data_IF_089304429625
#
_entry.id   IF_089304429625
#
_cell.length_a   1.000
_cell.length_b   1.000
_cell.length_c   1.000
_cell.angle_alpha   90.00
_cell.angle_beta   90.00
_cell.angle_gamma   90.00
#
_symmetry.space_group_name_H-M   'P 1'
#
loop_
_entity.id
_entity.type
_entity.pdbx_description
1 polymer ?
#
# COMPACT_ATOMS: atom_id res chain seq x y z
N UNK A 1 -8.83 -16.64 -4.91
CA UNK A 1 -7.82 -15.02 -4.58
C UNK A 1 -7.21 -15.33 -3.43
N UNK A 2 -5.85 -15.33 -2.97
CA UNK A 2 -5.41 -15.64 -2.17
C UNK A 2 -5.33 -14.06 -1.18
N UNK A 3 -5.10 -12.98 -1.88
CA UNK A 3 -5.06 -11.86 -1.28
C UNK A 3 -6.54 -11.18 -1.11
N UNK A 4 -7.16 -10.78 -0.08
CA UNK A 4 -8.33 -9.68 0.28
C UNK A 4 -8.26 -8.38 0.62
N UNK A 5 -9.10 -7.79 0.36
CA UNK A 5 -9.00 -6.40 0.61
C UNK A 5 -10.32 -6.13 1.70
N UNK A 6 -11.25 -6.77 1.78
CA UNK A 6 -11.47 -7.31 3.56
C UNK A 6 -10.41 -7.33 4.30
N UNK A 7 -9.81 -8.06 3.92
CA UNK A 7 -8.60 -8.74 4.95
C UNK A 7 -7.31 -6.98 5.78
N UNK A 8 -7.49 -6.42 4.14
CA UNK A 8 -6.66 -5.10 4.12
C UNK A 8 -7.07 -4.13 5.13
N UNK A 9 -8.85 -3.75 5.30
CA UNK A 9 -9.33 -2.79 5.90
C UNK A 9 -9.40 -3.75 7.24
N UNK A 10 -9.62 -4.88 7.32
CA UNK A 10 -9.26 -5.18 8.98
C UNK A 10 -7.88 -4.38 9.60
N UNK A 11 -7.00 -4.67 9.12
CA UNK A 11 -5.79 -4.47 9.34
C UNK A 11 -6.07 -2.71 9.82
N UNK A 12 -6.19 -2.24 8.69
CA UNK A 12 -6.63 -0.37 9.27
C UNK A 12 -7.96 -0.31 10.42
N UNK A 13 -8.82 -1.10 10.12
CA UNK A 13 -9.35 -0.73 11.58
C UNK A 13 -8.44 -1.17 12.96
N UNK A 14 -8.21 -2.09 13.00
CA UNK A 14 -7.25 -2.71 14.16
C UNK A 14 -5.81 -1.61 14.31
N UNK A 15 -5.79 -1.05 13.57
CA UNK A 15 -4.44 -0.13 13.34
C UNK A 15 -5.36 1.22 14.19
N UNK A 16 -6.94 1.64 13.73
CA UNK A 16 -7.29 2.75 14.23
C UNK A 16 -7.59 2.06 15.56
N UNK A 17 -7.95 1.16 16.42
CA UNK A 17 -8.42 0.73 17.47
C UNK A 17 -6.95 0.57 18.84
N UNK A 18 -5.69 0.67 18.29
CA UNK A 18 -4.98 0.78 18.94
C UNK A 18 -4.87 1.66 20.06
N UNK A 19 -4.33 1.54 21.26
CA UNK A 19 -4.65 1.99 21.93
C UNK A 19 -3.18 2.89 22.59
N UNK A 20 -3.13 4.08 23.42
CA UNK A 20 -1.89 4.89 23.61
C UNK A 20 -0.64 3.63 24.29
N UNK A 21 0.71 3.45 23.68
CA UNK A 21 1.44 2.68 24.58
C UNK A 21 2.86 2.86 24.11
N UNK A 22 3.48 2.75 24.77
CA UNK A 22 5.19 2.61 23.86
C UNK A 22 4.85 2.07 22.64
N UNK A 23 4.94 0.99 22.38
CA UNK A 23 4.59 0.27 20.77
C UNK A 23 3.60 0.16 20.46
N UNK A 24 2.48 1.33 20.46
CA UNK A 24 1.42 2.26 19.89
C UNK A 24 2.00 2.07 18.48
N UNK A 25 2.82 2.97 18.18
CA UNK A 25 3.24 3.93 17.35
C UNK A 25 4.17 2.69 16.14
N UNK A 26 4.77 1.54 16.45
CA UNK A 26 5.30 0.41 15.68
C UNK A 26 4.13 -0.33 15.09
N UNK A 27 3.12 -0.29 16.43
CA UNK A 27 2.20 -1.90 15.72
C UNK A 27 1.07 -1.13 14.92
N UNK A 28 0.75 0.45 14.87
CA UNK A 28 0.14 1.17 13.63
C UNK A 28 0.87 1.15 12.70
N UNK A 29 1.94 1.56 12.63
CA UNK A 29 2.97 1.37 11.34
C UNK A 29 2.90 -0.38 10.41
N UNK A 30 3.03 -0.86 11.51
CA UNK A 30 2.91 -2.01 11.05
C UNK A 30 2.04 -2.63 10.35
N UNK A 31 0.90 -2.35 10.77
CA UNK A 31 -0.70 -2.75 10.36
C UNK A 31 -0.81 -1.88 8.96
N UNK A 32 -0.56 -0.74 8.78
CA UNK A 32 -0.72 0.15 7.57
C UNK A 32 0.55 -0.12 6.84
N UNK A 33 1.02 -0.68 7.09
CA UNK A 33 1.85 -0.87 5.58
C UNK A 33 1.71 -2.82 5.51
N UNK A 34 1.25 -3.20 6.24
CA UNK A 34 0.93 -4.35 5.91
C UNK A 34 -0.92 -4.57 4.68
N UNK A 35 -1.61 -3.84 5.36
CA UNK A 35 -2.60 -2.94 4.49
C UNK A 35 -2.38 -2.38 3.24
N UNK A 36 -1.40 -1.90 2.96
CA UNK A 36 -0.70 -1.21 1.67
C UNK A 36 -0.44 -2.58 1.10
N UNK A 37 0.51 -3.72 1.06
CA UNK A 37 0.94 -4.46 0.81
C UNK A 37 -0.44 -5.57 0.03
N UNK A 38 -1.51 -5.62 1.14
CA UNK A 38 -2.41 -6.58 0.95
C UNK A 38 -3.34 -5.72 0.13
N UNK A 39 -3.61 -4.75 -0.44
CA UNK A 39 -4.51 -3.67 -0.99
C UNK A 39 -4.08 -3.97 -2.47
N UNK A 40 -2.78 -3.68 -2.84
CA UNK A 40 -1.52 -3.87 -3.95
C UNK A 40 -1.86 -5.18 -4.72
N UNK A 41 -1.77 -5.87 -3.36
CA UNK A 41 -1.90 -7.23 -4.33
C UNK A 41 -2.85 -8.11 -4.28
N UNK A 42 -3.79 -8.00 -3.86
CA UNK A 42 -5.35 -7.91 -3.68
C UNK A 42 -6.12 -7.31 -5.17
N UNK A 43 -5.51 -6.12 -5.30
CA UNK A 43 -5.79 -5.25 -6.78
C UNK A 43 -4.82 -5.95 -7.88
N UNK A 44 -3.85 -6.16 -7.92
CA UNK A 44 -2.86 -6.75 -9.15
C UNK A 44 -3.44 -8.31 -9.17
N UNK A 45 -3.94 -9.09 -8.06
CA UNK A 45 -4.47 -10.67 -8.75
C UNK A 45 -5.60 -10.50 -9.36
N UNK A 46 -6.69 -9.22 -8.71
CA UNK A 46 -7.68 -9.37 -9.70
C UNK A 46 -7.29 -8.74 -11.44
N UNK A 47 -6.64 -7.46 -11.31
CA UNK A 47 -6.22 -7.25 -12.22
C UNK A 47 -5.37 -7.77 -13.84
N UNK A 48 -5.20 -9.37 -12.85
CA UNK A 48 -4.27 -10.44 -13.67
C UNK A 48 -3.02 -10.77 -13.23
N UNK A 49 -2.40 -10.51 -12.51
CA UNK A 49 -1.19 -10.81 -11.95
C UNK A 49 -1.32 -12.35 -11.15
N UNK A 50 -0.66 -13.37 -11.50
CA UNK A 50 -0.69 -14.40 -10.70
C UNK A 50 -0.19 -14.72 -9.03
N UNK A 51 -0.53 -15.27 -8.79
CA UNK A 51 -0.37 -15.45 -6.95
C UNK A 51 1.38 -15.91 -6.82
N UNK A 52 1.97 -16.47 -8.25
CA UNK A 52 3.30 -16.90 -8.38
C UNK A 52 4.09 -15.29 -7.84
N UNK A 53 3.86 -14.56 -9.19
CA UNK A 53 4.56 -13.42 -9.52
C UNK A 53 4.31 -12.36 -8.06
N UNK A 54 3.00 -12.31 -7.86
CA UNK A 54 3.07 -11.27 -6.16
C UNK A 54 3.87 -11.86 -5.06
N UNK A 55 3.78 -13.69 -4.95
CA UNK A 55 4.75 -13.91 -3.76
C UNK A 55 6.18 -13.93 -4.33
N UNK A 56 6.84 -13.31 -5.53
CA UNK A 56 8.23 -13.40 -5.83
C UNK A 56 8.78 -11.99 -5.64
N UNK A 57 7.30 -11.04 -5.82
CA UNK A 57 8.03 -9.24 -4.94
C UNK A 57 7.90 -9.21 -3.85
N UNK A 58 7.44 -10.18 -3.05
CA UNK A 58 7.91 -10.14 -1.40
C UNK A 58 6.93 -9.22 -0.76
N UNK A 59 7.85 -8.24 -0.03
CA UNK A 59 7.00 -7.10 0.86
C UNK A 59 7.27 -5.79 -0.11
N UNK A 60 8.21 -6.01 -1.38
CA UNK A 60 8.49 -4.62 -1.68
C UNK A 60 7.46 -3.74 -2.26
N UNK A 61 6.46 -2.84 -1.78
CA UNK A 61 5.01 -1.90 -1.62
C UNK A 61 5.41 -1.07 -2.45
N UNK A 62 6.77 -0.62 -3.03
CA UNK A 62 6.95 0.49 -4.00
C UNK A 62 7.04 -0.45 -5.39
N UNK A 63 7.51 -1.92 -5.60
CA UNK A 63 7.54 -2.61 -7.10
C UNK A 63 6.13 -2.73 -6.68
N UNK A 64 5.25 -3.31 -6.01
CA UNK A 64 3.55 -3.89 -6.26
C UNK A 64 2.57 -2.49 -6.38
N UNK A 65 3.60 -0.74 -5.99
CA UNK A 65 2.83 0.58 -6.58
C UNK A 65 2.75 0.54 -7.96
N UNK A 66 4.60 0.06 -8.19
CA UNK A 66 4.81 0.38 -10.02
C UNK A 66 4.09 -0.42 -10.62
N UNK A 67 3.51 -1.64 -10.24
CA UNK A 67 3.00 -2.70 -11.73
C UNK A 67 1.83 -2.17 -11.51
N UNK A 68 1.15 -1.61 -9.87
CA UNK A 68 -0.63 -1.38 -10.11
C UNK A 68 -0.19 0.08 -10.80
N UNK A 69 0.57 1.12 -10.76
CA UNK A 69 0.25 2.39 -11.45
C UNK A 69 0.34 2.12 -12.93
N UNK A 70 1.47 1.07 -13.37
CA UNK A 70 1.17 0.61 -14.75
C UNK A 70 0.23 -0.38 -15.41
N UNK A 71 -1.04 -0.71 -14.64
CA UNK A 71 -2.12 -1.29 -15.43
C UNK A 71 -2.79 -0.25 -16.03
N UNK A 72 -3.70 -1.35 -16.69
CA UNK A 72 -4.96 0.14 -17.43
C UNK A 72 -6.59 -0.16 -16.56
N UNK A 73 -7.16 0.69 -17.22
CA UNK A 73 -8.41 1.18 -16.80
C UNK A 73 -9.46 0.52 -18.01
N UNK A 74 -10.13 -0.77 -17.51
CA UNK A 74 -11.03 -1.37 -18.88
C UNK A 74 -11.59 -0.41 -19.70
N UNK A 75 -12.08 0.91 -18.79
CA UNK A 75 -13.36 1.70 -19.65
C UNK A 75 -12.62 2.38 -20.35
N UNK A 76 -12.04 2.72 -20.11
CA UNK A 76 -11.06 3.99 -20.37
C UNK A 76 -9.66 3.68 -21.52
N UNK A 77 -9.08 2.58 -21.01
CA UNK A 77 -7.50 2.33 -21.35
C UNK A 77 -6.37 3.39 -20.89
N UNK A 78 -6.79 4.04 -20.00
CA UNK A 78 -5.42 5.09 -19.15
C UNK A 78 -4.97 3.92 -18.07
N UNK A 79 -3.70 4.47 -18.58
CA UNK A 79 -2.78 4.17 -17.22
C UNK A 79 -3.22 4.31 -15.64
N UNK A 80 -3.07 3.77 -14.84
CA UNK A 80 -3.39 4.36 -13.54
C UNK A 80 -2.92 4.51 -12.44
N UNK A 81 -1.80 5.26 -13.70
CA UNK A 81 -0.36 6.08 -12.61
C UNK A 81 -1.01 7.23 -11.43
N UNK A 82 -1.95 7.61 -11.87
CA UNK A 82 -3.04 8.71 -11.14
C UNK A 82 -2.51 8.10 -9.53
N UNK A 83 -2.60 6.75 -9.10
CA UNK A 83 -3.08 6.76 -7.66
C UNK A 83 -1.54 7.31 -7.22
N UNK A 84 -0.54 7.37 -7.90
CA UNK A 84 0.52 7.63 -6.91
C UNK A 84 0.67 9.36 -6.66
N UNK A 85 -0.45 9.42 -7.16
CA UNK A 85 -0.22 11.15 -6.95
C UNK A 85 -1.71 11.55 -5.92
N UNK A 86 -2.63 10.79 -5.52
CA UNK A 86 -3.63 10.58 -4.21
C UNK A 86 -2.68 11.56 -3.19
N UNK A 87 -3.64 12.81 -2.68
CA UNK A 87 -3.22 13.13 -1.46
C UNK A 87 -3.30 12.43 0.18
N UNK A 88 -2.52 11.98 0.51
CA UNK A 88 -2.49 11.70 2.02
C UNK A 88 -2.06 12.79 3.26
N UNK A 89 -1.28 13.54 2.70
CA UNK A 89 -1.04 14.78 3.64
C UNK A 89 -0.88 16.46 2.67
N UNK A 90 -2.44 16.91 2.65
CA UNK A 90 -2.69 18.28 2.25
C UNK A 90 -1.88 19.10 2.22
N UNK A 91 -1.31 19.97 1.85
CA UNK A 91 -0.09 21.37 1.24
C UNK A 91 1.19 20.60 1.89
N UNK A 92 1.34 19.48 1.26
CA UNK A 92 2.90 18.88 1.31
C UNK A 92 3.61 18.71 -0.19
N UNK A 93 4.40 18.94 -0.25
CA UNK A 93 4.82 18.26 -1.42
C UNK A 93 5.41 17.04 -2.05
N UNK A 94 5.57 16.36 -0.73
CA UNK A 94 5.72 14.98 -0.66
C UNK A 94 4.75 14.30 -0.17
N UNK A 95 3.80 14.66 0.37
CA UNK A 95 2.17 14.18 1.16
C UNK A 95 1.58 13.06 -0.09
N UNK A 96 2.09 12.52 -0.42
CA UNK A 96 1.05 11.78 -1.70
C UNK A 96 1.46 10.59 -1.37
N UNK A 97 0.72 8.79 -1.83
CA UNK A 97 0.39 7.40 -2.09
C UNK A 97 2.08 7.12 -2.35
N UNK A 98 2.55 8.27 -3.89
CA UNK A 98 3.81 7.69 -4.48
C UNK A 98 4.99 8.16 -3.61
N UNK A 99 4.81 9.73 -2.95
CA UNK A 99 5.80 9.82 -2.07
C UNK A 99 6.13 8.99 -1.47
N UNK A 100 5.66 8.28 -0.30
CA UNK A 100 5.12 7.97 1.26
C UNK A 100 5.69 6.52 0.65
N UNK A 101 5.45 5.44 -0.20
CA UNK A 101 5.73 4.45 -0.66
C UNK A 101 6.72 4.13 -1.04
N UNK A 102 7.42 5.28 -2.00
CA UNK A 102 8.51 5.23 -2.49
C UNK A 102 9.55 5.20 -1.98
N UNK A 103 9.97 6.55 -1.05
CA UNK A 103 10.63 6.84 -0.30
C UNK A 103 11.27 5.74 1.18
N UNK A 104 10.39 4.57 0.89
CA UNK A 104 10.59 3.53 1.96
C UNK A 104 11.85 2.60 1.11
N UNK A 105 12.18 3.38 -0.42
CA UNK A 105 13.21 2.19 -0.35
C UNK A 105 14.81 2.32 -0.39
N UNK A 106 14.90 3.81 0.38
CA UNK A 106 16.16 4.23 0.63
C UNK A 106 15.88 5.22 2.06
N UNK A 107 14.72 5.54 2.76
CA UNK A 107 15.22 6.47 3.73
C UNK A 107 14.37 6.03 5.03
N UNK A 108 14.11 4.93 5.10
CA UNK A 108 13.32 4.54 5.90
C UNK A 108 13.45 3.01 6.70
N UNK A 109 13.29 2.35 7.82
CA UNK A 109 12.86 1.16 8.43
C UNK A 109 12.39 0.64 7.44
N UNK A 110 13.20 -0.52 6.70
CA UNK A 110 12.74 -1.26 6.06
C UNK A 110 11.62 -2.62 6.21
N UNK A 111 10.37 -2.10 5.49
CA UNK A 111 9.59 -3.37 6.18
C UNK A 111 9.75 -4.36 5.58
N UNK A 112 9.23 -5.26 6.18
CA UNK A 112 8.77 -5.88 7.59
C UNK A 112 9.30 -5.83 8.71
N UNK A 113 10.55 -6.03 8.63
CA UNK A 113 11.54 -6.36 9.50
C UNK A 113 12.48 -5.41 10.59
N UNK A 114 12.69 -4.22 9.35
CA UNK A 114 13.20 -3.08 10.27
C UNK A 114 11.79 -2.51 11.39
N UNK A 115 10.93 -2.68 11.03
CA UNK A 115 9.67 -1.80 11.53
C UNK A 115 9.78 -3.29 13.05
N UNK A 116 9.69 -4.11 12.66
CA UNK A 116 9.14 -5.71 13.69
C UNK A 116 10.42 -5.51 14.56
N UNK A 117 11.75 -5.39 14.00
CA UNK A 117 12.62 -6.12 15.10
C UNK A 117 14.16 -4.74 15.49
N UNK A 118 13.81 -3.45 14.55
CA UNK A 118 14.97 -2.79 14.83
C UNK A 118 14.54 -1.72 16.09
N UNK A 119 15.76 -1.69 17.02
CA UNK A 119 15.64 -0.89 18.00
C UNK A 119 15.27 0.31 17.80
N UNK A 120 15.19 1.19 17.01
CA UNK A 120 15.03 2.56 16.48
C UNK A 120 14.25 2.40 15.13
N UNK A 121 12.68 2.86 15.16
CA UNK A 121 11.98 2.59 13.95
C UNK A 121 12.56 3.86 13.53
N UNK A 122 12.98 3.85 12.12
CA UNK A 122 12.90 5.61 11.65
C UNK A 122 11.95 5.52 10.41
N UNK A 123 11.05 5.96 10.33
CA UNK A 123 9.59 6.02 9.61
C UNK A 123 9.14 7.09 9.58
N UNK A 124 8.46 7.15 8.41
CA UNK A 124 7.38 8.41 8.67
C UNK A 124 6.24 8.08 9.79
N UNK A 125 5.57 9.34 10.41
CA UNK A 125 5.03 9.06 11.14
C UNK A 125 3.77 8.29 11.25
N UNK A 126 3.37 7.29 12.16
CA UNK A 126 2.39 6.15 12.14
C UNK A 126 1.30 6.61 11.97
N UNK A 127 0.54 8.04 12.25
CA UNK A 127 -0.52 8.51 11.71
C UNK A 127 -0.69 9.14 10.52
N UNK A 128 0.35 9.30 9.89
CA UNK A 128 0.70 9.47 8.63
C UNK A 128 0.49 8.31 7.39
N UNK A 129 1.09 7.32 8.31
CA UNK A 129 0.99 5.41 7.25
C UNK A 129 0.02 5.16 7.45
N UNK A 130 -0.89 5.53 8.37
CA UNK A 130 -2.11 5.19 8.74
C UNK A 130 -3.23 5.30 7.81
N UNK A 131 -3.14 6.93 7.44
CA UNK A 131 -3.92 7.88 6.68
C UNK A 131 -3.84 7.47 5.12
N UNK A 132 -1.93 7.18 4.52
CA UNK A 132 -1.91 6.53 3.53
C UNK A 132 -2.23 5.05 3.13
N UNK A 133 -2.48 4.21 3.97
CA UNK A 133 -3.47 2.63 3.69
C UNK A 133 -4.37 3.17 3.97
N UNK A 134 -4.96 3.75 4.60
CA UNK A 134 -6.81 4.15 4.03
C UNK A 134 -7.13 4.82 2.33
N UNK A 135 -6.28 5.60 2.38
CA UNK A 135 -6.48 6.51 0.32
C UNK A 135 -5.94 5.27 -0.25
N UNK A 136 -5.09 4.79 0.16
CA UNK A 136 -4.55 3.60 -0.94
C UNK A 136 -6.09 1.95 -0.92
N UNK A 137 -6.18 1.76 0.09
CA UNK A 137 -7.33 0.62 -0.04
C UNK A 137 -8.63 1.67 -0.34
N UNK A 138 -8.70 2.90 -0.03
CA UNK A 138 -10.27 3.17 -0.89
C UNK A 138 -10.05 3.22 -2.18
N UNK A 139 -8.98 3.52 -2.60
CA UNK A 139 -8.71 3.81 -4.01
C UNK A 139 -8.41 2.23 -4.60
N UNK A 140 -8.06 1.09 -4.41
CA UNK A 140 -8.02 -0.18 -4.51
C UNK A 140 -9.42 -0.42 -4.52
N UNK A 141 -10.08 0.01 -3.88
CA UNK A 141 -11.57 -1.14 -3.50
C UNK A 141 -12.53 -0.38 -4.38
N UNK A 142 -12.50 1.09 -4.69
CA UNK A 142 -12.63 1.50 -5.84
C UNK A 142 -12.82 1.36 -7.31
N UNK A 143 -11.83 0.91 -7.97
CA UNK A 143 -10.77 0.64 -8.94
C UNK A 143 -10.46 -0.90 -9.45
N UNK A 144 -10.64 -1.76 -8.49
CA UNK A 144 -10.02 -3.46 -8.23
C UNK A 144 -10.90 -4.25 -9.54
N UNK A 145 -12.08 -3.80 -10.15
CA UNK A 145 -12.93 -4.19 -10.81
C UNK A 145 -12.73 -3.65 -12.23
N UNK A 146 -12.08 -2.63 -12.23
CA UNK A 146 -12.16 -1.92 -13.55
C UNK A 146 -10.62 -1.92 -14.34
N UNK A 147 -9.66 -2.96 -13.40
CA UNK A 147 -7.85 -3.00 -13.75
C UNK A 147 -7.83 -3.91 -14.52
N UNK A 148 -6.73 -3.84 -15.41
CA UNK A 148 -6.53 -4.73 -16.01
C UNK A 148 -4.75 -5.03 -16.20
N UNK A 149 -4.09 -5.71 -16.57
CA UNK A 149 -2.51 -5.92 -16.65
C UNK A 149 -2.11 -5.56 -18.01
N UNK A 150 -1.64 -4.57 -17.87
CA UNK A 150 -1.15 -4.16 -19.13
C UNK A 150 -0.71 -5.03 -20.11
N UNK A 151 -1.23 -5.12 -21.07
CA UNK A 151 -0.36 -6.35 -22.59
C UNK A 151 -1.23 -7.55 -22.17
N UNK A 152 -2.33 -7.65 -22.04
CA UNK A 152 -3.21 -8.41 -22.30
C UNK A 152 -4.05 -8.12 -23.27
N UNK A 153 -4.67 -8.15 -23.93
CA UNK A 153 -5.04 -8.46 -25.30
C UNK A 153 -5.35 -9.57 -26.18
#
# INVERSE_FOLDING_TARGET
MEYSLEFSQRLIESAESIEESDEAGRAILYLSMLSCEISLKATLEVAGFTVNELKAKGHHVDVLLNDLANCQFKDSGEVSSGIRAKVVIPDTGNGTVGALLTAQASECSVYPNGIRYGELVEHFPPMVMLTCAKVLHQWCNQNVENLVRHGNH
#
